data_IF_567988469254
#
_entry.id   IF_567988469254
#
_cell.length_a   1.000
_cell.length_b   1.000
_cell.length_c   1.000
_cell.angle_alpha   90.00
_cell.angle_beta   90.00
_cell.angle_gamma   90.00
#
_symmetry.space_group_name_H-M   'P 1'
#
loop_
_entity.id
_entity.type
_entity.pdbx_description
1 polymer ?
#
# COMPACT_ATOMS: atom_id res chain seq x y z
N UNK A 1 -17.10 -7.16 11.02
CA UNK A 1 -15.68 -7.32 10.27
C UNK A 1 -13.91 -7.05 10.67
N UNK A 2 -13.10 -7.25 10.37
CA UNK A 2 -11.93 -7.37 10.76
C UNK A 2 -11.68 -5.96 10.66
N UNK A 3 -11.93 -5.71 9.13
CA UNK A 3 -11.70 -3.96 9.11
C UNK A 3 -12.30 -3.08 9.46
N UNK A 4 -14.07 -3.43 10.05
CA UNK A 4 -14.44 -2.50 10.70
C UNK A 4 -14.15 -2.24 12.03
N UNK A 5 -13.60 -3.21 13.13
CA UNK A 5 -12.82 -3.41 14.11
C UNK A 5 -11.95 -2.64 14.19
N UNK A 6 -11.46 -2.35 12.99
CA UNK A 6 -9.72 -1.57 12.72
C UNK A 6 -10.04 -0.10 12.64
N UNK A 7 -10.90 -0.09 11.55
CA UNK A 7 -11.05 1.09 11.21
C UNK A 7 -12.06 1.93 12.57
N UNK A 8 -12.60 1.72 13.20
CA UNK A 8 -13.40 2.05 14.46
C UNK A 8 -12.44 1.70 15.55
N UNK A 9 -11.32 1.32 15.94
CA UNK A 9 -10.18 1.32 16.50
C UNK A 9 -9.60 2.58 16.45
N UNK A 10 -9.18 2.49 15.48
CA UNK A 10 -8.39 4.15 14.56
C UNK A 10 -9.04 5.29 14.81
N UNK A 11 -10.52 5.03 14.63
CA UNK A 11 -11.07 6.88 14.56
C UNK A 11 -11.19 6.88 15.95
N UNK A 12 -11.40 5.77 16.73
CA UNK A 12 -11.54 6.14 18.42
C UNK A 12 -10.45 6.68 18.98
N UNK A 13 -9.02 6.39 18.33
CA UNK A 13 -8.04 7.21 18.82
C UNK A 13 -7.22 8.00 18.01
N UNK A 14 -8.76 8.57 17.57
CA UNK A 14 -8.53 9.99 16.88
C UNK A 14 -7.49 10.10 15.64
N UNK A 15 -7.39 9.12 14.93
CA UNK A 15 -7.01 8.88 13.41
C UNK A 15 -8.20 8.97 12.61
N UNK A 16 -8.44 9.89 12.45
CA UNK A 16 -10.28 9.99 11.46
C UNK A 16 -10.63 10.75 10.12
N UNK A 17 -9.11 10.98 9.52
CA UNK A 17 -8.93 11.83 8.67
C UNK A 17 -9.70 10.80 7.30
N UNK A 18 -8.57 10.09 7.19
CA UNK A 18 -8.94 8.98 6.06
C UNK A 18 -9.06 7.91 6.10
N UNK A 19 -9.43 6.68 5.56
CA UNK A 19 -9.31 5.23 5.94
C UNK A 19 -8.58 4.84 4.46
N UNK A 20 -7.43 4.45 4.78
CA UNK A 20 -6.97 3.32 3.82
C UNK A 20 -7.58 2.39 3.07
N UNK A 21 -8.24 2.05 2.10
CA UNK A 21 -8.37 0.53 1.75
C UNK A 21 -7.14 -0.18 0.81
N UNK A 22 -6.81 -0.64 1.37
CA UNK A 22 -5.26 -0.37 0.30
C UNK A 22 -5.26 -1.95 -0.52
N UNK A 23 -4.24 -1.62 -1.43
CA UNK A 23 -3.93 -2.36 -2.68
C UNK A 23 -4.79 -4.10 -2.62
N UNK A 24 -6.03 -3.41 -3.46
CA UNK A 24 -6.96 -4.79 -3.64
C UNK A 24 -7.01 -5.51 -4.84
N UNK A 25 -5.78 -5.17 -5.72
CA UNK A 25 -5.75 -5.60 -7.06
C UNK A 25 -3.77 -6.50 -7.13
N UNK A 26 -3.89 -7.73 -6.62
CA UNK A 26 -2.56 -8.61 -6.59
C UNK A 26 -2.09 -8.41 -7.51
N UNK A 27 -0.93 -7.72 -7.97
CA UNK A 27 0.74 -7.87 -8.58
C UNK A 27 0.25 -8.63 -10.20
N UNK A 28 -0.21 -10.26 -9.14
CA UNK A 28 0.04 -11.20 -10.74
C UNK A 28 -1.46 -11.52 -10.85
N UNK A 29 -2.46 -10.42 -10.77
CA UNK A 29 -3.83 -10.14 -10.73
C UNK A 29 -4.68 -11.91 -10.45
N UNK A 30 -4.10 -12.40 -9.13
CA UNK A 30 -4.67 -13.76 -9.37
C UNK A 30 -5.39 -13.47 -7.95
N UNK A 31 -6.66 -13.70 -8.35
CA UNK A 31 -7.40 -13.39 -6.91
C UNK A 31 -8.25 -15.12 -6.23
N UNK A 32 -7.67 -14.79 -4.66
CA UNK A 32 -8.40 -16.38 -3.98
C UNK A 32 -9.61 -16.04 -3.19
N UNK A 33 -10.33 -16.61 -3.21
CA UNK A 33 -11.98 -16.75 -2.46
C UNK A 33 -12.49 -17.79 -1.97
N UNK A 34 -12.92 -18.18 -0.86
CA UNK A 34 -13.65 -19.28 -0.17
C UNK A 34 -15.13 -19.34 -1.35
N UNK A 35 -15.27 -20.38 -1.82
CA UNK A 35 -16.57 -21.08 -2.59
C UNK A 35 -17.30 -21.12 -1.61
N UNK A 36 -18.50 -21.04 -0.78
CA UNK A 36 -19.40 -21.82 -0.58
C UNK A 36 -19.93 -22.75 -0.69
N UNK A 37 -20.46 -22.70 -1.66
CA UNK A 37 -20.95 -23.61 -2.49
C UNK A 37 -20.19 -25.13 -2.56
N UNK A 38 -18.99 -24.88 -3.00
CA UNK A 38 -17.89 -25.83 -3.17
C UNK A 38 -17.16 -26.32 -1.81
N UNK A 39 -16.86 -25.69 -0.89
CA UNK A 39 -16.53 -25.60 0.70
C UNK A 39 -14.95 -25.57 0.31
N UNK A 40 -14.08 -24.78 -0.95
CA UNK A 40 -13.08 -25.01 -0.77
C UNK A 40 -12.55 -23.34 -1.44
N UNK A 41 -11.14 -22.99 -1.62
CA UNK A 41 -10.34 -21.47 -2.10
C UNK A 41 -10.33 -21.70 -3.03
N UNK A 42 -10.74 -20.88 -4.21
CA UNK A 42 -11.14 -20.97 -5.26
C UNK A 42 -9.49 -19.95 -5.69
N UNK A 43 -8.91 -20.53 -6.74
CA UNK A 43 -7.76 -19.16 -7.35
C UNK A 43 -8.34 -19.14 -8.80
N UNK A 44 -8.32 -17.78 -8.65
CA UNK A 44 -8.70 -17.16 -10.34
C UNK A 44 -7.72 -15.78 -10.93
N UNK A 45 -7.52 -16.15 -11.78
CA UNK A 45 -6.80 -15.23 -12.40
C UNK A 45 -7.98 -14.18 -13.44
N UNK A 46 -7.64 -12.94 -12.76
CA UNK A 46 -8.63 -11.64 -13.86
C UNK A 46 -8.20 -10.32 -13.97
N UNK A 47 -7.51 -10.58 -15.17
CA UNK A 47 -6.97 -9.70 -15.71
C UNK A 47 -7.88 -8.43 -15.70
N UNK A 48 -7.55 -7.01 -15.44
CA UNK A 48 -8.31 -6.08 -15.64
C UNK A 48 -8.52 -5.75 -17.00
N UNK A 49 -9.98 -5.04 -16.96
CA UNK A 49 -10.62 -5.13 -18.19
C UNK A 49 -11.15 -6.10 -19.21
N UNK A 50 -11.10 -7.25 -18.40
CA UNK A 50 -11.57 -8.43 -18.77
C UNK A 50 -13.46 -8.79 -18.00
N UNK A 51 -14.04 -9.52 -19.06
CA UNK A 51 -15.38 -10.26 -18.59
C UNK A 51 -15.09 -10.53 -17.05
N UNK A 52 -14.39 -11.42 -16.53
CA UNK A 52 -13.90 -11.78 -15.20
C UNK A 52 -13.90 -11.05 -14.02
N UNK A 53 -12.78 -10.03 -14.15
CA UNK A 53 -12.49 -9.33 -13.30
C UNK A 53 -13.78 -8.47 -13.38
N UNK A 54 -14.66 -8.02 -14.07
CA UNK A 54 -15.93 -6.94 -13.87
C UNK A 54 -16.74 -8.10 -13.09
N UNK A 55 -17.05 -8.89 -13.32
CA UNK A 55 -17.95 -10.19 -12.92
C UNK A 55 -17.76 -10.31 -11.22
N UNK A 56 -16.40 -10.43 -11.09
CA UNK A 56 -15.70 -10.65 -9.39
C UNK A 56 -15.65 -8.82 -8.81
N UNK A 57 -15.12 -8.28 -9.24
CA UNK A 57 -15.12 -7.23 -8.47
C UNK A 57 -16.06 -5.75 -8.27
N UNK A 58 -17.14 -6.33 -9.78
CA UNK A 58 -18.50 -5.08 -9.54
C UNK A 58 -19.17 -5.31 -8.52
N UNK A 59 -19.77 -6.79 -8.35
CA UNK A 59 -20.69 -6.92 -6.88
C UNK A 59 -20.03 -6.54 -5.58
N UNK A 60 -18.45 -6.98 -5.33
CA UNK A 60 -17.97 -6.58 -4.42
C UNK A 60 -17.80 -5.01 -4.17
N UNK A 61 -17.45 -4.37 -5.12
CA UNK A 61 -17.19 -2.70 -5.00
C UNK A 61 -18.67 -2.24 -4.35
N UNK A 62 -19.67 -2.37 -5.17
CA UNK A 62 -21.01 -1.73 -4.51
C UNK A 62 -21.41 -2.42 -3.52
N UNK A 63 -21.41 -3.65 -2.74
CA UNK A 63 -21.74 -4.07 -1.46
C UNK A 63 -20.24 -2.98 -0.84
N UNK A 64 -19.41 -3.15 -0.70
CA UNK A 64 -18.47 -2.08 -0.16
C UNK A 64 -18.62 -0.68 -0.18
N UNK A 65 -19.28 -0.22 -1.13
CA UNK A 65 -19.65 1.26 -1.02
C UNK A 65 -21.09 1.53 -0.31
N UNK A 66 -21.73 0.13 -0.48
CA UNK A 66 -22.72 0.36 0.40
C UNK A 66 -22.71 0.37 2.27
N UNK A 67 -21.77 -0.73 2.37
CA UNK A 67 -21.12 -0.66 3.44
C UNK A 67 -20.67 0.38 4.12
N UNK A 68 -19.57 1.43 3.37
CA UNK A 68 -19.23 2.47 3.48
C UNK A 68 -20.02 3.33 4.16
N UNK A 69 -21.21 3.37 2.63
CA UNK A 69 -22.08 4.76 3.58
C UNK A 69 -22.82 4.03 4.44
N UNK A 70 -22.91 3.23 4.63
CA UNK A 70 -24.06 2.58 6.32
C UNK A 70 -23.25 3.06 7.65
N UNK A 71 -21.79 3.06 6.88
CA UNK A 71 -21.08 3.20 8.29
C UNK A 71 -20.69 4.79 8.43
N UNK A 72 -21.02 5.77 7.16
CA UNK A 72 -20.71 7.32 7.01
C UNK A 72 -19.04 7.39 6.95
N UNK A 73 -18.61 6.17 6.25
CA UNK A 73 -17.11 6.19 6.14
C UNK A 73 -16.80 6.62 4.76
N UNK A 74 -18.05 6.71 3.70
CA UNK A 74 -17.20 6.68 2.23
C UNK A 74 -16.49 8.19 1.97
N UNK A 75 -17.17 9.21 2.33
CA UNK A 75 -16.02 10.54 2.19
C UNK A 75 -14.74 10.59 2.70
N UNK A 76 -14.53 9.54 3.48
CA UNK A 76 -13.13 9.51 4.02
C UNK A 76 -12.17 8.27 3.30
N UNK A 77 -13.03 7.49 2.98
CA UNK A 77 -12.05 6.07 1.92
C UNK A 77 -11.22 6.91 1.15
N UNK A 78 -10.14 6.38 0.50
CA UNK A 78 -9.78 6.34 -0.62
C UNK A 78 -9.45 4.99 -0.66
N UNK A 79 -9.32 4.38 -1.97
CA UNK A 79 -8.96 3.04 -2.67
C UNK A 79 -7.34 3.28 -3.27
N UNK A 80 -6.56 2.78 -2.74
CA UNK A 80 -5.53 2.41 -2.99
C UNK A 80 -5.58 0.54 -3.78
N UNK A 81 -5.68 1.18 -5.17
CA UNK A 81 -5.90 -0.15 -6.07
C UNK A 81 -4.86 -0.86 -6.83
N UNK A 82 -4.04 0.33 -7.51
CA UNK A 82 -3.11 -0.48 -7.85
C UNK A 82 -1.56 0.06 -7.20
N UNK A 83 -0.21 -1.07 -7.41
CA UNK A 83 0.64 -0.53 -5.99
C UNK A 83 2.03 -0.52 -7.56
N UNK A 84 2.72 0.39 -7.75
CA UNK A 84 3.91 0.61 -8.52
C UNK A 84 3.61 0.48 -9.93
N UNK A 85 2.80 0.46 -10.32
CA UNK A 85 2.33 0.27 -11.78
C UNK A 85 3.48 0.85 -12.69
N UNK A 86 3.91 -0.26 -13.96
CA UNK A 86 4.99 0.10 -15.05
C UNK A 86 3.70 0.67 -16.46
N UNK A 87 4.78 1.53 -17.11
CA UNK A 87 3.84 1.80 -18.30
C UNK A 87 3.04 1.01 -19.22
N UNK A 88 3.49 -0.24 -18.86
CA UNK A 88 3.54 -1.81 -19.46
C UNK A 88 1.93 -1.73 -19.19
N UNK A 89 1.60 -1.98 -17.68
CA UNK A 89 0.21 -2.31 -17.15
C UNK A 89 -0.77 -1.10 -17.50
N UNK A 90 -0.31 0.36 -17.99
CA UNK A 90 -0.98 1.51 -17.29
C UNK A 90 -2.56 1.11 -18.36
N UNK A 91 -2.86 0.29 -19.21
CA UNK A 91 -3.83 0.05 -20.02
C UNK A 91 -5.33 -0.49 -19.02
N UNK A 92 -4.01 -1.85 -18.07
CA UNK A 92 -4.96 -2.39 -17.04
C UNK A 92 -5.07 -1.65 -15.75
N UNK A 93 -4.47 -0.29 -15.59
CA UNK A 93 -4.66 0.37 -14.46
C UNK A 93 -5.67 1.26 -14.55
N UNK A 94 -6.22 1.77 -15.83
CA UNK A 94 -6.98 2.93 -16.57
C UNK A 94 -8.36 2.02 -16.64
N UNK A 95 -8.61 0.56 -16.84
CA UNK A 95 -9.73 0.06 -16.65
C UNK A 95 -10.04 -0.34 -15.99
N UNK A 96 -9.23 -0.90 -14.66
CA UNK A 96 -9.78 -0.86 -13.36
C UNK A 96 -9.78 0.37 -12.54
N UNK A 97 -9.45 1.95 -12.68
CA UNK A 97 -9.71 2.55 -12.12
C UNK A 97 -10.74 3.53 -12.95
N UNK A 98 -11.22 3.28 -13.92
CA UNK A 98 -12.90 3.56 -14.48
C UNK A 98 -13.93 2.52 -14.01
N UNK A 99 -13.40 0.88 -13.64
CA UNK A 99 -14.54 0.21 -12.92
C UNK A 99 -14.61 1.09 -11.78
N UNK A 100 -13.74 1.37 -10.75
CA UNK A 100 -14.23 2.21 -9.75
C UNK A 100 -14.65 3.46 -9.54
N UNK A 101 -14.51 4.05 -10.41
CA UNK A 101 -15.16 5.33 -10.74
C UNK A 101 -16.68 5.37 -10.81
N UNK A 102 -17.06 4.29 -12.00
CA UNK A 102 -18.39 3.43 -12.08
C UNK A 102 -19.08 2.84 -10.92
N UNK A 103 -17.92 2.20 -9.94
CA UNK A 103 -18.73 1.41 -9.13
C UNK A 103 -19.11 1.79 -7.32
N UNK A 104 -18.17 3.15 -7.21
CA UNK A 104 -17.60 4.01 -6.31
C UNK A 104 -17.06 5.68 -6.82
N UNK A 105 -18.35 6.22 -6.72
CA UNK A 105 -17.92 7.42 -7.24
C UNK A 105 -17.92 8.58 -6.18
N UNK A 106 -18.12 7.97 -5.11
CA UNK A 106 -17.43 9.16 -4.23
C UNK A 106 -16.62 8.67 -3.27
N UNK A 107 -15.73 7.71 -3.74
CA UNK A 107 -14.37 7.39 -3.27
C UNK A 107 -13.42 8.03 -4.39
N UNK A 108 -12.35 7.90 -3.71
CA UNK A 108 -10.86 8.59 -4.48
C UNK A 108 -10.21 7.40 -4.47
N UNK A 109 -9.34 7.62 -5.40
CA UNK A 109 -8.75 6.37 -6.14
C UNK A 109 -6.85 7.20 -6.23
N UNK A 110 -6.29 6.19 -5.52
CA UNK A 110 -4.68 6.77 -5.19
C UNK A 110 -3.95 5.71 -6.12
N UNK A 111 -2.87 6.19 -6.39
CA UNK A 111 -2.41 5.37 -7.42
C UNK A 111 -0.72 5.53 -6.62
N UNK A 112 0.57 4.77 -6.31
CA UNK A 112 2.06 5.11 -6.49
C UNK A 112 2.78 5.58 -7.60
N UNK A 113 2.13 6.33 -8.51
CA UNK A 113 2.72 6.58 -9.20
C UNK A 113 2.90 8.57 -10.10
N UNK A 114 4.07 8.80 -10.32
CA UNK A 114 3.81 10.23 -10.83
C UNK A 114 2.61 10.70 -11.93
N UNK A 115 2.32 11.71 -12.21
CA UNK A 115 1.38 12.06 -13.26
C UNK A 115 1.84 11.79 -14.53
N UNK A 116 1.48 11.06 -15.06
CA UNK A 116 1.70 10.42 -16.42
C UNK A 116 0.15 10.92 -17.39
N UNK A 117 0.31 11.09 -18.37
CA UNK A 117 -1.08 11.70 -19.38
C UNK A 117 -1.79 10.89 -19.82
N UNK A 118 -1.24 9.78 -19.63
CA UNK A 118 -1.80 8.08 -20.27
C UNK A 118 -3.22 7.78 -18.84
N UNK A 119 -2.40 8.50 -18.04
CA UNK A 119 -3.59 7.87 -16.80
C UNK A 119 -4.07 9.27 -16.50
N UNK A 120 -4.29 10.44 -17.26
CA UNK A 120 -5.13 11.61 -16.78
C UNK A 120 -6.47 11.09 -16.54
N UNK A 121 -7.25 12.05 -15.57
CA UNK A 121 -8.62 11.51 -15.21
C UNK A 121 -8.97 10.52 -14.64
N UNK A 122 -7.96 9.33 -14.92
CA UNK A 122 -8.15 8.19 -13.82
C UNK A 122 -7.42 8.21 -12.38
N UNK A 123 -6.65 9.12 -11.79
CA UNK A 123 -6.29 9.23 -10.63
C UNK A 123 -6.57 10.28 -10.08
N UNK A 124 -7.29 10.62 -8.85
CA UNK A 124 -7.51 11.25 -7.88
C UNK A 124 -6.34 11.98 -6.40
N UNK A 125 -5.41 10.89 -6.23
CA UNK A 125 -4.79 11.04 -5.30
C UNK A 125 -3.47 10.35 -6.02
N UNK A 126 -2.47 11.24 -6.75
CA UNK A 126 -0.68 10.79 -7.28
C UNK A 126 -0.22 10.75 -5.82
N UNK A 127 0.52 9.37 -5.52
CA UNK A 127 1.61 9.04 -5.04
C UNK A 127 3.00 8.78 -5.24
N UNK A 128 3.51 9.86 -6.07
CA UNK A 128 4.99 9.70 -6.69
C UNK A 128 6.07 9.68 -5.48
N UNK A 129 7.09 8.63 -5.62
CA UNK A 129 8.42 8.92 -4.57
C UNK A 129 9.01 10.38 -4.82
N UNK A 130 9.77 11.13 -4.16
CA UNK A 130 10.00 12.74 -3.62
C UNK A 130 11.19 13.04 -4.74
N UNK A 131 11.43 12.21 -5.90
CA UNK A 131 12.71 12.51 -6.49
C UNK A 131 11.47 12.71 -8.61
N UNK A 132 10.51 11.79 -8.34
CA UNK A 132 9.27 12.05 -9.35
C UNK A 132 8.65 13.19 -9.33
N UNK A 133 8.16 13.50 -8.15
CA UNK A 133 7.19 14.52 -8.06
C UNK A 133 7.11 15.66 -8.74
N UNK A 134 7.99 16.41 -9.12
CA UNK A 134 8.08 17.79 -9.95
C UNK A 134 8.10 17.36 -11.48
N UNK A 135 7.17 17.10 -11.84
CA UNK A 135 6.86 16.51 -13.22
C UNK A 135 6.21 17.69 -13.81
N UNK A 136 6.44 17.69 -15.43
CA UNK A 136 5.89 18.56 -16.18
C UNK A 136 4.07 18.97 -16.07
N UNK A 137 3.41 17.53 -15.97
CA UNK A 137 2.04 17.32 -15.58
C UNK A 137 1.64 17.67 -14.49
N UNK A 138 2.60 18.11 -13.23
CA UNK A 138 1.96 18.05 -11.78
C UNK A 138 1.00 19.39 -11.91
N UNK A 139 1.00 20.39 -12.38
CA UNK A 139 0.17 21.67 -12.28
C UNK A 139 -0.90 21.59 -13.06
N UNK A 140 -0.86 20.85 -13.89
CA UNK A 140 -1.97 20.43 -14.68
C UNK A 140 -3.41 19.87 -13.82
N UNK A 141 -2.58 18.55 -13.09
CA UNK A 141 -3.23 17.74 -12.36
C UNK A 141 -3.77 18.32 -10.92
N UNK A 142 -2.67 19.36 -10.36
CA UNK A 142 -3.42 20.33 -8.95
C UNK A 142 -4.71 21.27 -9.89
N UNK A 143 -4.48 22.07 -10.67
CA UNK A 143 -5.71 22.57 -11.18
C UNK A 143 -6.77 21.98 -11.81
N UNK A 144 -6.70 20.52 -12.25
CA UNK A 144 -7.58 19.64 -11.86
C UNK A 144 -8.28 19.24 -10.52
N UNK A 145 -7.81 20.10 -9.51
CA UNK A 145 -8.01 19.01 -8.02
C UNK A 145 -8.17 18.02 -7.47
N UNK A 146 -6.92 17.14 -7.99
CA UNK A 146 -6.15 15.80 -8.06
C UNK A 146 -5.23 16.37 -6.64
N UNK A 147 -5.30 15.28 -5.59
CA UNK A 147 -4.42 15.63 -4.94
C UNK A 147 -3.20 14.90 -4.94
N UNK A 148 -2.12 15.75 -4.30
CA UNK A 148 -0.74 14.95 -3.95
C UNK A 148 -0.27 14.16 -2.77
N UNK A 149 0.05 13.11 -2.56
CA UNK A 149 0.86 12.00 -1.56
C UNK A 149 2.22 12.06 -2.00
N UNK A 150 2.74 11.25 -1.33
CA UNK A 150 4.47 10.86 -1.48
C UNK A 150 4.58 9.34 -0.28
N UNK A 151 5.55 8.79 -1.08
CA UNK A 151 6.30 7.65 -0.25
C UNK A 151 7.75 7.87 -0.23
N UNK A 152 8.21 7.08 1.09
CA UNK A 152 9.57 6.28 0.74
C UNK A 152 9.59 4.78 0.64
N UNK A 153 10.79 4.57 0.72
CA UNK A 153 10.66 3.13 0.58
C UNK A 153 12.73 2.69 0.36
N UNK A 154 12.64 1.92 0.07
CA UNK A 154 14.45 1.68 -0.56
C UNK A 154 14.65 3.17 -1.27
N UNK A 155 13.99 3.46 -2.03
CA UNK A 155 14.63 4.68 -3.01
C UNK A 155 13.74 6.04 -2.29
N UNK A 156 13.67 7.02 -2.76
CA UNK A 156 15.27 7.53 -3.06
C UNK A 156 16.85 7.34 -2.12
N UNK A 157 17.54 7.35 -3.02
CA UNK A 157 18.65 7.45 -2.71
C UNK A 157 19.23 9.02 -2.41
N UNK A 158 20.20 9.84 -1.88
CA UNK A 158 21.10 10.63 -1.82
C UNK A 158 21.36 11.20 -2.92
N UNK A 159 20.74 12.58 -3.49
CA UNK A 159 20.85 13.52 -1.47
C UNK A 159 19.21 13.62 -1.45
N UNK A 160 18.35 13.01 -2.04
CA UNK A 160 16.91 13.35 -1.33
C UNK A 160 16.99 12.90 0.12
N UNK A 161 15.92 12.77 0.90
CA UNK A 161 15.84 12.35 2.24
C UNK A 161 15.48 11.24 2.42
N UNK A 162 15.98 10.35 3.17
CA UNK A 162 15.27 8.49 3.35
C UNK A 162 15.23 8.49 4.57
N UNK A 163 14.26 7.32 4.72
CA UNK A 163 14.05 6.61 6.45
C UNK A 163 14.56 5.57 6.91
N UNK A 164 16.03 5.60 6.14
CA UNK A 164 17.53 4.40 6.44
C UNK A 164 17.64 4.71 7.98
N UNK A 165 17.88 3.85 9.09
CA UNK A 165 18.23 3.91 10.12
C UNK A 165 19.62 4.36 10.09
N UNK A 166 20.32 4.31 9.13
CA UNK A 166 21.97 4.70 8.72
C UNK A 166 22.07 6.23 8.14
N UNK A 167 20.88 6.50 8.06
CA UNK A 167 20.94 7.80 7.59
C UNK A 167 20.74 9.20 8.25
N UNK A 168 20.96 10.55 8.30
CA UNK A 168 20.81 11.60 9.77
C UNK A 168 19.40 11.28 10.12
N UNK A 169 19.46 11.19 11.42
CA UNK A 169 17.49 11.30 11.92
C UNK A 169 16.76 12.89 11.16
N UNK A 170 17.68 13.71 11.16
CA UNK A 170 17.00 14.88 10.86
C UNK A 170 16.51 15.24 9.29
N UNK A 171 16.79 14.02 8.80
CA UNK A 171 16.47 13.69 6.99
C UNK A 171 14.75 13.40 7.19
N UNK A 172 14.13 12.50 8.48
CA UNK A 172 13.12 12.23 8.80
C UNK A 172 12.10 13.70 9.36
N UNK A 173 12.97 14.12 9.15
CA UNK A 173 12.11 16.02 10.10
C UNK A 173 12.10 16.51 8.63
N UNK A 174 12.47 16.55 7.96
CA UNK A 174 13.15 17.46 6.73
C UNK A 174 11.68 17.09 5.73
N UNK A 175 11.18 16.01 6.11
CA UNK A 175 10.48 15.31 5.04
C UNK A 175 8.70 15.92 5.40
N UNK A 176 8.59 16.02 6.86
CA UNK A 176 7.51 17.09 6.77
C UNK A 176 7.39 18.05 6.28
N UNK A 177 8.34 18.67 6.69
CA UNK A 177 8.91 20.22 6.14
C UNK A 177 8.91 20.25 4.78
N UNK A 178 9.40 19.02 4.00
CA UNK A 178 9.43 19.34 2.26
C UNK A 178 7.70 19.40 1.89
N UNK A 179 6.57 18.29 2.71
CA UNK A 179 5.64 17.68 2.33
C UNK A 179 4.61 19.14 3.02
N UNK A 180 5.13 19.73 3.79
CA UNK A 180 4.53 21.47 3.37
C UNK A 180 4.88 22.23 2.89
N UNK A 181 5.75 22.50 1.98
CA UNK A 181 6.80 23.73 1.21
C UNK A 181 6.00 23.09 0.06
N UNK A 182 5.66 21.72 -0.45
CA UNK A 182 5.50 21.42 -1.49
C UNK A 182 3.91 21.36 -1.73
N UNK A 183 3.15 21.59 -1.06
CA UNK A 183 1.82 21.28 -0.55
C UNK A 183 1.00 19.54 -0.63
N UNK A 184 2.25 18.74 -0.57
CA UNK A 184 2.03 17.65 -0.10
C UNK A 184 0.78 17.04 1.01
N UNK A 185 -0.34 16.10 0.60
CA UNK A 185 -1.54 16.53 1.79
C UNK A 185 -1.31 14.97 2.42
N UNK A 186 -0.50 14.56 2.09
CA UNK A 186 -0.16 12.86 2.81
C UNK A 186 0.96 12.42 2.76
N UNK A 187 1.53 11.55 3.65
CA UNK A 187 2.31 10.42 3.33
C UNK A 187 2.23 9.29 3.62
N UNK A 188 2.29 8.52 2.72
CA UNK A 188 1.90 6.91 2.60
C UNK A 188 3.54 6.25 2.91
N UNK A 189 2.86 5.83 3.98
CA UNK A 189 3.97 4.38 4.74
C UNK A 189 3.48 2.64 4.21
N UNK A 190 4.45 2.35 3.53
CA UNK A 190 3.98 1.02 3.17
C UNK A 190 3.83 -0.87 4.37
N UNK A 191 4.65 -0.22 5.12
CA UNK A 191 4.54 -0.73 6.54
C UNK A 191 5.36 0.20 7.59
N UNK A 192 4.63 -0.32 8.75
CA UNK A 192 5.70 0.82 9.68
C UNK A 192 6.13 -0.63 10.89
N UNK A 193 5.53 -1.93 10.58
CA UNK A 193 5.84 -3.26 11.31
C UNK A 193 6.46 -4.42 10.61
N UNK A 194 7.41 -4.38 9.92
CA UNK A 194 7.37 -5.02 8.88
C UNK A 194 9.08 -6.27 9.51
N UNK A 195 8.61 -6.52 10.55
CA UNK A 195 9.22 -7.76 11.78
C UNK A 195 10.08 -8.32 11.31
N UNK A 196 9.79 -9.28 9.82
CA UNK A 196 10.61 -10.20 9.56
C UNK A 196 10.79 -10.55 8.38
N UNK A 197 11.31 -10.93 7.40
CA UNK A 197 11.29 -11.28 6.02
C UNK A 197 12.01 -12.62 5.56
N UNK A 198 11.35 -13.24 4.97
CA UNK A 198 11.57 -14.46 4.25
C UNK A 198 12.51 -14.68 3.86
N UNK A 199 13.25 -13.80 2.91
CA UNK A 199 14.38 -13.73 2.42
C UNK A 199 15.87 -13.80 3.65
N UNK A 200 15.59 -13.23 4.49
CA UNK A 200 16.36 -13.64 5.50
C UNK A 200 16.69 -15.00 6.56
N UNK A 201 15.01 -15.11 6.87
CA UNK A 201 15.11 -16.28 7.85
C UNK A 201 14.15 -17.23 7.08
N UNK A 202 14.26 -17.84 6.04
CA UNK A 202 13.31 -18.83 5.43
C UNK A 202 12.65 -20.16 6.51
N UNK A 203 13.38 -20.42 7.36
CA UNK A 203 13.00 -21.01 8.22
C UNK A 203 12.07 -20.72 9.19
N UNK A 204 10.46 -20.65 9.25
CA UNK A 204 9.40 -20.05 9.84
C UNK A 204 9.69 -20.60 11.81
N UNK A 205 10.54 -21.62 11.96
CA UNK A 205 10.83 -21.74 13.73
C UNK A 205 11.81 -20.69 14.10
N UNK A 206 12.70 -19.81 12.77
CA UNK A 206 13.42 -18.69 13.69
C UNK A 206 12.84 -17.67 12.81
N UNK A 207 12.34 -16.98 13.15
CA UNK A 207 11.68 -15.46 12.98
C UNK A 207 12.78 -14.57 12.96
N UNK A 208 13.35 -13.40 12.10
CA UNK A 208 14.29 -12.41 12.31
C UNK A 208 13.71 -11.40 13.80
N UNK A 209 14.64 -11.09 14.29
CA UNK A 209 14.34 -10.46 15.53
C UNK A 209 15.01 -8.61 15.02
N UNK A 210 14.14 -8.00 15.08
CA UNK A 210 14.28 -6.30 14.64
C UNK A 210 15.19 -6.06 15.51
N UNK A 211 15.36 -6.25 16.58
CA UNK A 211 16.11 -5.58 17.90
C UNK A 211 17.72 -5.84 17.35
N UNK A 212 18.03 -7.16 16.80
CA UNK A 212 19.11 -7.64 16.28
C UNK A 212 19.34 -7.45 15.12
N UNK A 213 18.66 -7.55 14.27
CA UNK A 213 18.86 -7.27 12.64
C UNK A 213 17.61 -6.20 11.88
N UNK A 214 17.63 -5.16 12.19
CA UNK A 214 16.61 -4.13 11.55
C UNK A 214 16.71 -4.12 10.23
N UNK A 215 17.73 -4.93 9.19
CA UNK A 215 17.51 -5.18 7.85
C UNK A 215 16.34 -5.76 7.26
N UNK A 216 15.46 -5.21 6.50
CA UNK A 216 14.75 -5.60 5.62
C UNK A 216 15.72 -6.31 4.74
N UNK A 217 15.29 -7.63 4.09
CA UNK A 217 15.73 -8.34 3.24
C UNK A 217 14.70 -8.23 1.65
N UNK A 218 15.63 -8.78 0.42
CA UNK A 218 14.61 -8.82 -0.51
C UNK A 218 14.24 -10.23 -0.49
N UNK A 219 12.99 -10.79 -1.00
CA UNK A 219 12.14 -12.05 -0.92
C UNK A 219 12.02 -12.36 -2.12
N UNK A 220 11.46 -13.26 -3.10
CA UNK A 220 11.19 -14.08 -4.03
C UNK A 220 12.00 -13.78 -5.38
N UNK A 221 12.14 -13.73 -6.25
CA UNK A 221 12.78 -13.40 -7.56
C UNK A 221 13.63 -12.20 -7.68
N UNK A 222 13.77 -11.36 -6.70
CA UNK A 222 14.79 -10.07 -6.84
C UNK A 222 16.07 -10.94 -6.21
N UNK A 223 16.14 -11.66 -5.32
CA UNK A 223 17.14 -12.77 -4.69
C UNK A 223 17.54 -14.14 -5.46
N UNK A 224 18.25 -14.57 -5.90
CA UNK A 224 18.39 -15.96 -5.90
C UNK A 224 18.67 -17.04 -4.41
N UNK A 225 17.71 -18.11 -4.90
CA UNK A 225 17.61 -19.20 -4.07
C UNK A 225 18.64 -19.23 -2.85
N UNK A 226 18.42 -18.76 -1.43
CA UNK A 226 19.40 -19.07 -0.27
C UNK A 226 20.58 -17.53 -0.19
N UNK A 227 19.93 -16.70 -1.18
CA UNK A 227 21.16 -15.61 -1.29
C UNK A 227 20.30 -14.30 -0.54
N UNK A 228 21.16 -13.97 0.61
CA UNK A 228 20.51 -13.07 1.45
C UNK A 228 21.03 -11.48 0.68
N UNK A 229 19.75 -10.57 0.27
CA UNK A 229 20.37 -9.49 -0.11
C UNK A 229 19.82 -8.39 0.17
N UNK A 230 20.25 -7.38 1.23
CA UNK A 230 19.68 -6.56 1.80
C UNK A 230 18.96 -5.51 1.11
N UNK A 231 17.58 -4.74 1.67
CA UNK A 231 16.43 -3.95 0.88
C UNK A 231 16.63 -2.95 1.33
N UNK A 232 16.40 -2.20 2.70
CA UNK A 232 17.04 -1.39 3.69
C UNK A 232 17.12 -1.60 5.12
N UNK A 233 17.74 -0.71 5.44
CA UNK A 233 17.99 -0.88 6.53
C UNK A 233 17.14 0.01 8.21
N UNK A 234 15.69 -1.01 8.09
CA UNK A 234 15.22 -0.09 9.26
C UNK A 234 13.94 0.47 7.75
N UNK A 235 13.52 -0.27 7.10
CA UNK A 235 12.46 0.08 5.93
C UNK A 235 11.37 -0.62 6.44
N UNK A 236 10.19 -0.25 6.51
CA UNK A 236 9.02 -0.58 7.11
C UNK A 236 8.76 -0.91 8.44
N UNK A 237 9.83 -0.43 8.95
CA UNK A 237 10.23 -0.68 10.27
C UNK A 237 10.58 0.31 11.38
N UNK A 238 9.21 0.95 12.14
CA UNK A 238 9.03 2.05 12.58
C UNK A 238 8.31 1.87 13.81
N UNK A 239 7.93 0.87 14.27
CA UNK A 239 7.21 0.79 15.16
C UNK A 239 7.97 -0.86 15.62
N UNK A 240 8.82 -1.47 16.93
CA UNK A 240 9.12 -2.73 17.65
C UNK A 240 8.25 -3.40 17.83
N UNK A 241 8.07 -4.57 17.31
CA UNK A 241 7.62 -5.66 18.65
C UNK A 241 7.35 -5.36 20.10
N UNK A 242 6.58 -5.92 21.04
CA UNK A 242 7.12 -6.05 22.44
C UNK A 242 8.13 -7.12 22.77
N UNK A 243 9.21 -6.64 23.19
CA UNK A 243 10.21 -8.15 23.88
C UNK A 243 9.45 -9.17 23.99
N UNK A 244 8.57 -9.66 25.03
CA UNK A 244 7.84 -11.09 25.08
C UNK A 244 7.54 -11.62 23.85
N UNK A 245 6.83 -10.99 22.77
CA UNK A 245 6.86 -11.24 21.77
C UNK A 245 8.19 -12.00 20.59
N UNK A 246 8.88 -11.09 20.71
CA UNK A 246 10.49 -11.45 20.07
C UNK A 246 10.62 -12.95 20.76
N UNK A 247 10.76 -13.29 22.03
CA UNK A 247 11.11 -14.34 22.96
C UNK A 247 9.91 -15.31 22.37
N UNK A 248 9.05 -15.37 22.56
CA UNK A 248 7.95 -16.56 22.44
C UNK A 248 7.31 -16.52 21.44
N UNK A 249 7.65 -15.88 20.17
CA UNK A 249 7.05 -16.30 18.91
C UNK A 249 7.92 -17.45 18.27
N UNK A 250 7.79 -18.65 18.90
CA UNK A 250 7.66 -19.71 18.73
C UNK A 250 6.24 -20.09 17.66
N UNK A 251 7.12 -21.13 16.52
CA UNK A 251 5.75 -21.51 15.63
C UNK A 251 4.19 -21.54 15.72
N UNK A 252 3.55 -20.89 15.87
CA UNK A 252 2.20 -21.45 16.25
C UNK A 252 1.19 -20.61 17.02
N UNK A 253 1.74 -19.47 17.56
CA UNK A 253 0.66 -18.68 18.04
C UNK A 253 -0.02 -17.51 17.30
N UNK A 254 -0.49 -18.23 16.33
CA UNK A 254 -1.44 -17.31 15.29
C UNK A 254 -2.51 -15.75 16.55
N UNK A 255 -1.57 -16.13 17.26
CA UNK A 255 -2.33 -14.82 18.61
C UNK A 255 -2.43 -13.79 18.27
N UNK A 256 -1.63 -13.10 16.80
CA UNK A 256 -1.63 -11.67 16.03
C UNK A 256 -2.44 -11.66 15.09
N UNK A 257 -4.13 -11.82 14.92
CA UNK A 257 -5.13 -11.46 14.32
C UNK A 257 -5.86 -10.53 15.04
#
# INVERSE_FOLDING_TARGET
AVFDRWVEMMLGLGINKMINCYSMVPWNNELEYWDEAKGETITVKADPGTKIFKEIWTPFLKDFTRHLREKGWEDKAFIYWYDEPTQNTYTNVIAGMRLLKETMPGVKRLLTEQPEKELFGNVDIWCPMPHYLHTEHEGACRKAGEDFWWYLCTEPKAPYFGEFIDRAGAELRLWGWASWKTEIKGILMWSATYWTSRAAYPDVKKPQNPYEDPMAWVSGGQARPGERKPWGNGDGRFIYPPLKCVETAGAGDAAFV
#
